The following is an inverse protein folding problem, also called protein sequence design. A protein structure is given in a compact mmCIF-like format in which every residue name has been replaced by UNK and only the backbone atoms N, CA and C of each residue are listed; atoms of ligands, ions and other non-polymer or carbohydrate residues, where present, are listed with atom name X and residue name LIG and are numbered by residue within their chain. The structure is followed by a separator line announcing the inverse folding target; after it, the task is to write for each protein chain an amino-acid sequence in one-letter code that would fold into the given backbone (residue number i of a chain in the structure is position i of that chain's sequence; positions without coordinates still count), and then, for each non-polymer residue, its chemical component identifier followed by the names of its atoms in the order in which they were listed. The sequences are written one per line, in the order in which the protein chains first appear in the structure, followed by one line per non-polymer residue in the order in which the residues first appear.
data_IF_219581891389
#
_entry.id   IF_219581891389
#
_cell.length_a   1.000
_cell.length_b   1.000
_cell.length_c   1.000
_cell.angle_alpha   90.00
_cell.angle_beta   90.00
_cell.angle_gamma   90.00
#
_symmetry.space_group_name_H-M   'P 1'
#
loop_
_entity.id
_entity.type
_entity.pdbx_description
1 polymer ?
#
# COMPACT_ATOMS: atom_id res chain seq x y z
N UNK A 1 -10.16 -7.24 1.16
CA UNK A 1 -9.21 -7.03 0.29
C UNK A 1 -9.50 -8.42 -0.96
N UNK A 2 -10.07 -7.86 -2.17
CA UNK A 2 -10.61 -9.02 -3.02
C UNK A 2 -9.78 -9.25 -4.06
N UNK A 3 -9.27 -9.99 -4.96
CA UNK A 3 -8.39 -11.00 -5.71
C UNK A 3 -8.89 -9.64 -7.03
N UNK A 4 -9.39 -8.64 -7.16
CA UNK A 4 -9.78 -7.66 -8.30
C UNK A 4 -9.27 -6.30 -7.52
N UNK A 5 -9.76 -6.25 -5.95
CA UNK A 5 -8.54 -4.93 -5.47
C UNK A 5 -7.18 -5.02 -5.51
N UNK A 6 -6.80 -6.79 -5.17
CA UNK A 6 -5.33 -6.99 -5.07
C UNK A 6 -4.27 -6.52 -6.47
N UNK A 7 -5.05 -6.75 -7.23
CA UNK A 7 -4.80 -6.82 -8.63
C UNK A 7 -4.56 -5.25 -8.89
N UNK A 8 -5.33 -4.60 -8.58
CA UNK A 8 -5.42 -3.04 -9.40
C UNK A 8 -4.06 -2.36 -8.32
N UNK A 9 -4.94 -2.57 -7.25
CA UNK A 9 -3.58 -1.79 -6.42
C UNK A 9 -2.00 -2.26 -6.58
N UNK A 10 -1.62 -3.42 -6.64
CA UNK A 10 -0.61 -3.91 -7.62
C UNK A 10 0.11 -3.93 -8.63
N UNK A 11 -1.24 -3.08 -9.45
CA UNK A 11 -0.59 -2.71 -11.02
C UNK A 11 -0.37 -1.59 -10.72
N UNK A 12 -0.72 -1.06 -10.20
CA UNK A 12 -0.92 0.84 -10.01
C UNK A 12 0.70 0.99 -9.02
N UNK A 13 0.78 -0.34 -8.02
CA UNK A 13 2.40 -0.11 -7.18
C UNK A 13 3.07 -0.21 -8.18
N UNK A 14 3.14 -1.08 -9.34
CA UNK A 14 4.19 -1.36 -10.51
C UNK A 14 4.14 -0.34 -11.20
N UNK A 15 3.56 0.74 -11.39
CA UNK A 15 3.79 1.63 -12.74
C UNK A 15 4.09 2.93 -11.39
N UNK A 16 4.05 2.84 -10.38
CA UNK A 16 4.33 3.75 -9.79
C UNK A 16 6.24 3.82 -9.96
N UNK A 17 6.68 2.30 -9.36
CA UNK A 17 8.41 2.15 -9.38
C UNK A 17 8.75 2.46 -10.87
N UNK A 18 7.55 2.61 -12.09
CA UNK A 18 8.63 2.88 -12.92
C UNK A 18 8.67 4.27 -13.13
N UNK A 19 8.30 5.42 -12.58
CA UNK A 19 8.01 7.05 -12.19
C UNK A 19 9.76 7.24 -12.22
N UNK A 20 10.11 8.40 -12.36
CA UNK A 20 11.27 9.65 -11.55
C UNK A 20 11.09 9.25 -10.05
N UNK A 21 12.35 9.38 -9.38
CA UNK A 21 12.27 9.46 -7.95
C UNK A 21 11.69 10.37 -7.50
N UNK A 22 11.30 12.04 -7.97
CA UNK A 22 10.10 12.89 -7.43
C UNK A 22 8.98 12.59 -7.04
N UNK A 23 8.65 11.79 -8.52
CA UNK A 23 7.11 11.27 -8.96
C UNK A 23 6.47 10.11 -7.58
N UNK A 24 7.42 9.26 -8.18
CA UNK A 24 7.60 8.08 -7.11
C UNK A 24 7.36 8.18 -5.81
N UNK A 25 7.66 8.82 -4.94
CA UNK A 25 7.70 9.25 -3.31
C UNK A 25 6.01 9.76 -3.14
N UNK A 26 5.97 10.81 -4.30
CA UNK A 26 4.44 11.85 -3.80
C UNK A 26 3.55 10.20 -4.23
N UNK A 27 3.50 9.53 -5.32
CA UNK A 27 2.92 8.41 -5.85
C UNK A 27 2.55 7.38 -4.50
N UNK A 28 3.32 7.32 -4.11
CA UNK A 28 3.87 5.85 -3.03
C UNK A 28 2.84 6.45 -1.73
N UNK A 29 3.01 7.63 -1.34
CA UNK A 29 2.29 8.13 -0.32
C UNK A 29 0.84 8.33 -0.40
N UNK A 30 0.43 9.11 -2.06
CA UNK A 30 -1.18 8.59 -2.15
C UNK A 30 -1.27 7.69 -1.99
N UNK A 31 -0.53 6.04 -2.67
CA UNK A 31 -0.91 4.88 -2.76
C UNK A 31 -1.51 4.31 -1.47
N UNK A 32 -0.50 4.87 -0.60
CA UNK A 32 -0.29 4.30 0.73
C UNK A 32 -1.55 4.74 1.69
N UNK A 33 -1.91 6.29 1.59
CA UNK A 33 -3.33 7.21 1.79
C UNK A 33 -4.84 6.01 1.61
N UNK A 34 -4.22 6.00 -0.11
CA UNK A 34 -5.81 5.18 -0.54
C UNK A 34 -5.85 3.53 0.37
N UNK A 35 -4.81 2.98 0.58
CA UNK A 35 -4.62 1.50 1.34
C UNK A 35 -5.18 2.21 2.58
N UNK A 36 -5.02 2.99 3.44
CA UNK A 36 -5.28 3.38 4.58
C UNK A 36 -7.18 3.78 4.73
N UNK A 37 -7.49 4.42 3.65
CA UNK A 37 -9.20 4.82 3.55
C UNK A 37 -9.51 3.86 3.49
N UNK A 38 -9.36 2.89 2.32
CA UNK A 38 -10.04 1.81 1.64
C UNK A 38 -10.72 0.79 2.56
N UNK A 39 -9.33 0.64 3.45
CA UNK A 39 -9.01 -0.54 4.49
C UNK A 39 -9.02 -0.32 5.97
N UNK A 40 -9.48 0.88 6.21
CA UNK A 40 -9.07 1.40 7.62
C UNK A 40 -7.93 1.35 8.63
N UNK A 41 -7.00 0.75 7.77
CA UNK A 41 -5.63 0.89 8.17
C UNK A 41 -5.76 1.40 9.72
N UNK A 42 -5.54 0.93 11.00
CA UNK A 42 -4.96 1.70 12.08
C UNK A 42 -3.96 2.37 12.00
N UNK A 43 -3.56 3.56 12.28
CA UNK A 43 -2.51 4.72 12.72
C UNK A 43 -1.53 4.00 13.38
N UNK A 44 -1.86 3.13 14.26
CA UNK A 44 -0.76 2.43 15.69
C UNK A 44 -0.95 1.31 14.99
N UNK A 45 0.24 0.53 14.83
CA UNK A 45 0.17 -1.27 15.23
C UNK A 45 -1.12 -1.61 15.94
N UNK A 46 -1.60 -2.31 15.39
CA UNK A 46 -2.76 -3.25 15.80
C UNK A 46 -2.48 -4.96 15.29
N UNK A 47 -2.16 -5.63 16.15
CA UNK A 47 -1.64 -7.37 16.15
C UNK A 47 -2.99 -7.86 15.38
N UNK A 48 -4.05 -7.59 15.80
CA UNK A 48 -5.93 -8.02 15.32
C UNK A 48 -5.95 -7.67 14.21
N UNK A 49 -5.57 -6.52 13.36
CA UNK A 49 -6.02 -6.28 12.04
C UNK A 49 -5.14 -6.96 11.37
N UNK A 50 -3.51 -6.85 11.59
CA UNK A 50 -2.75 -7.17 11.07
C UNK A 50 -3.22 -8.88 10.34
N UNK A 51 -4.00 -9.72 11.49
CA UNK A 51 -4.24 -11.12 11.47
C UNK A 51 -5.62 -11.43 10.64
N UNK A 52 -6.35 -10.23 10.66
CA UNK A 52 -7.71 -10.34 10.03
C UNK A 52 -7.48 -9.66 8.54
N UNK A 53 -6.69 -9.08 8.30
CA UNK A 53 -5.82 -8.21 6.96
C UNK A 53 -4.69 -8.27 6.32
N UNK A 54 -3.93 -9.83 6.60
CA UNK A 54 -2.54 -10.18 6.18
C UNK A 54 -2.72 -9.88 4.72
N UNK A 55 -3.34 -9.99 3.58
CA UNK A 55 -2.99 -9.71 2.30
C UNK A 55 -2.90 -8.15 2.39
N UNK A 56 -3.66 -7.06 3.00
CA UNK A 56 -3.58 -5.34 2.94
C UNK A 56 -2.14 -4.96 3.33
N UNK A 57 -1.87 -5.85 4.35
CA UNK A 57 -0.97 -5.49 5.38
C UNK A 57 0.36 -5.84 4.53
N UNK A 58 0.36 -6.81 3.96
CA UNK A 58 1.26 -7.32 3.17
C UNK A 58 1.74 -6.29 2.03
N UNK A 59 0.61 -5.97 1.41
CA UNK A 59 1.04 -4.81 0.22
C UNK A 59 1.08 -3.55 0.85
N UNK A 60 0.37 -2.75 2.04
CA UNK A 60 0.89 -1.78 2.37
C UNK A 60 2.15 -1.76 3.18
N UNK A 61 2.65 -2.84 3.74
CA UNK A 61 4.06 -2.80 3.77
C UNK A 61 5.31 -2.95 2.79
N UNK A 62 4.59 -3.46 1.48
CA UNK A 62 5.62 -3.37 0.57
C UNK A 62 5.55 -2.17 -0.07
N UNK A 63 4.62 -0.71 -0.06
CA UNK A 63 4.51 0.07 -0.40
C UNK A 63 5.59 1.07 0.56
N UNK A 64 5.25 0.78 1.30
CA UNK A 64 5.81 1.81 2.44
C UNK A 64 7.54 1.64 2.59
N UNK A 65 8.20 0.17 2.63
CA UNK A 65 9.43 -0.21 2.16
C UNK A 65 10.09 0.22 0.79
N UNK A 66 9.17 0.24 0.00
CA UNK A 66 9.81 0.77 -1.32
C UNK A 66 10.16 2.85 -1.18
N UNK A 67 9.21 3.18 -0.60
CA UNK A 67 9.39 4.96 -0.39
C UNK A 67 10.83 5.29 0.46
N UNK A 68 10.57 4.05 1.52
CA UNK A 68 12.28 4.02 2.16
C UNK A 68 13.20 4.24 1.94
N UNK A 69 13.71 3.55 0.31
CA UNK A 69 14.72 3.65 -0.87
C UNK A 69 14.38 4.45 -1.57
#
# INVERSE_FOLDING_TARGET
MTVGEMLAYTKRFKEIMRCSSSLRDLRLASLMNDLEQAYEIPALRNKEFEKQHPFVMQLYKTVSEARSL
#
